data_IF_202785251029
#
_entry.id   IF_202785251029
#
_cell.length_a   1.000
_cell.length_b   1.000
_cell.length_c   1.000
_cell.angle_alpha   90.00
_cell.angle_beta   90.00
_cell.angle_gamma   90.00
#
_symmetry.space_group_name_H-M   'P 1'
#
loop_
_entity.id
_entity.type
_entity.pdbx_description
1 polymer ?
#
# COMPACT_ATOMS: atom_id res chain seq x y z
N UNK A 1 -21.58 -40.35 -18.01
CA UNK A 1 -22.18 -39.08 -17.88
C UNK A 1 -21.55 -38.54 -16.76
N UNK A 2 -20.55 -38.20 -16.31
CA UNK A 2 -20.13 -37.37 -14.92
C UNK A 2 -20.42 -35.99 -15.32
N UNK A 3 -21.61 -35.57 -14.73
CA UNK A 3 -21.78 -33.78 -14.25
C UNK A 3 -20.56 -32.93 -13.34
N UNK A 4 -19.76 -32.88 -13.59
CA UNK A 4 -18.76 -32.01 -13.05
C UNK A 4 -19.69 -30.92 -12.81
N UNK A 5 -20.44 -31.25 -11.43
CA UNK A 5 -21.18 -30.15 -11.29
C UNK A 5 -20.12 -28.36 -11.29
N UNK A 6 -19.57 -27.65 -11.62
CA UNK A 6 -18.89 -26.51 -11.36
C UNK A 6 -19.38 -26.10 -10.21
N UNK A 7 -18.70 -25.67 -9.14
CA UNK A 7 -19.65 -25.23 -8.02
C UNK A 7 -18.62 -23.73 -7.93
N UNK A 8 -19.94 -23.03 -7.16
CA UNK A 8 -19.57 -21.90 -7.48
C UNK A 8 -18.32 -21.44 -6.93
N UNK A 9 -18.04 -20.39 -6.93
CA UNK A 9 -16.48 -19.64 -6.26
C UNK A 9 -16.77 -19.11 -4.99
N UNK A 10 -18.05 -19.00 -4.27
CA UNK A 10 -18.18 -19.31 -2.67
C UNK A 10 -18.20 -20.69 -2.01
N UNK A 11 -18.23 -21.90 -2.58
CA UNK A 11 -18.02 -22.81 -1.87
C UNK A 11 -16.45 -23.58 -2.81
N UNK A 12 -15.32 -22.71 -2.99
CA UNK A 12 -14.04 -22.74 -3.63
C UNK A 12 -12.90 -21.91 -2.89
N UNK A 13 -13.41 -20.63 -2.51
CA UNK A 13 -12.99 -19.74 -2.02
C UNK A 13 -13.51 -19.01 -0.17
N UNK A 14 -12.71 -18.92 0.78
CA UNK A 14 -13.08 -18.73 1.47
C UNK A 14 -13.02 -17.10 1.59
N UNK A 15 -13.98 -16.53 1.97
CA UNK A 15 -14.07 -15.00 2.46
C UNK A 15 -13.10 -14.88 3.68
N UNK A 16 -12.52 -13.30 3.96
CA UNK A 16 -11.99 -13.24 4.97
C UNK A 16 -13.25 -12.58 6.21
N UNK A 17 -13.05 -13.27 7.14
CA UNK A 17 -13.70 -13.56 8.34
C UNK A 17 -14.58 -11.90 8.68
N UNK A 18 -13.67 -10.60 8.11
CA UNK A 18 -14.02 -9.79 8.56
C UNK A 18 -15.23 -8.85 7.24
N UNK A 19 -14.63 -9.59 6.19
CA UNK A 19 -15.63 -9.20 5.09
C UNK A 19 -17.06 -9.91 5.25
N UNK A 20 -16.96 -11.25 5.70
CA UNK A 20 -17.99 -11.95 5.84
C UNK A 20 -19.17 -11.27 6.96
N UNK A 21 -18.59 -10.86 8.12
CA UNK A 21 -18.63 -9.80 9.03
C UNK A 21 -19.33 -8.14 8.79
N UNK A 22 -18.87 -8.06 7.03
CA UNK A 22 -19.56 -6.84 7.10
C UNK A 22 -18.70 -5.86 7.19
N UNK A 23 -17.31 -6.30 8.08
CA UNK A 23 -16.68 -5.02 8.95
C UNK A 23 -15.46 -4.73 7.68
N UNK A 24 -15.51 -3.77 6.49
CA UNK A 24 -15.05 -3.38 5.56
C UNK A 24 -13.82 -1.96 6.33
N UNK A 25 -13.09 -2.44 6.40
CA UNK A 25 -11.73 -1.98 6.36
C UNK A 25 -11.35 -0.79 5.46
N UNK A 26 -11.50 -0.01 5.21
CA UNK A 26 -11.40 1.37 3.80
C UNK A 26 -10.08 1.70 3.75
N UNK A 27 -9.25 2.22 4.68
CA UNK A 27 -8.15 2.45 4.73
C UNK A 27 -7.20 2.02 5.86
N UNK A 28 -5.75 1.48 5.26
CA UNK A 28 -4.86 1.50 6.01
C UNK A 28 -4.26 2.53 6.75
N UNK A 29 -3.80 2.75 7.94
CA UNK A 29 -3.64 3.80 8.52
C UNK A 29 -2.28 3.42 8.88
N UNK A 30 -0.56 3.80 8.68
CA UNK A 30 0.56 3.91 9.46
C UNK A 30 0.74 4.11 10.56
N UNK A 31 -0.38 5.36 11.32
CA UNK A 31 0.14 6.18 12.29
C UNK A 31 -0.36 4.83 13.59
N UNK A 32 -2.04 4.43 13.16
CA UNK A 32 -2.21 3.47 14.05
C UNK A 32 -1.55 2.11 13.89
N UNK A 33 -0.99 1.47 13.24
CA UNK A 33 -0.32 0.59 12.99
C UNK A 33 0.93 0.54 13.63
N UNK A 34 1.85 1.78 13.84
CA UNK A 34 3.01 1.92 15.01
C UNK A 34 2.72 2.59 16.14
N UNK A 35 1.38 3.62 16.55
CA UNK A 35 1.09 3.09 17.93
C UNK A 35 0.76 2.26 18.58
N UNK A 36 -0.06 1.47 17.78
CA UNK A 36 -0.48 -0.30 18.21
C UNK A 36 0.55 -1.12 18.64
N UNK A 37 1.91 -0.93 17.74
CA UNK A 37 2.84 -2.07 18.38
C UNK A 37 4.39 -1.41 18.49
N UNK A 38 4.44 0.00 18.83
CA UNK A 38 5.69 0.14 19.09
C UNK A 38 5.25 1.64 20.34
N UNK A 39 4.08 1.58 20.37
CA UNK A 39 3.49 3.06 21.27
C UNK A 39 2.48 2.58 22.52
N UNK A 40 1.99 1.49 22.34
CA UNK A 40 0.64 0.98 22.79
C UNK A 40 0.77 1.36 24.71
N UNK A 41 1.99 1.06 24.90
CA UNK A 41 2.25 1.01 26.34
C UNK A 41 2.78 2.18 27.20
N UNK A 42 3.27 3.35 25.93
CA UNK A 42 3.63 4.91 26.58
C UNK A 42 2.69 6.06 26.11
N UNK A 43 1.21 5.43 25.24
CA UNK A 43 0.86 6.43 24.52
C UNK A 43 -0.62 5.99 25.24
N UNK A 44 -1.56 6.70 26.22
CA UNK A 44 -2.64 5.77 26.51
C UNK A 44 -3.68 6.08 25.70
N UNK A 45 -3.44 7.54 24.81
CA UNK A 45 -4.82 7.09 23.75
C UNK A 45 -4.49 5.87 22.59
N UNK A 46 -3.69 5.34 22.50
CA UNK A 46 -2.68 4.20 22.00
C UNK A 46 -3.66 2.75 22.15
N UNK A 47 -3.86 2.74 22.94
CA UNK A 47 -5.06 1.56 24.31
C UNK A 47 -6.37 1.61 23.54
N UNK A 48 -7.03 2.63 23.02
CA UNK A 48 -7.94 3.03 22.28
C UNK A 48 -8.35 2.35 21.39
N UNK A 49 -7.33 2.05 20.54
CA UNK A 49 -7.05 1.71 19.10
C UNK A 49 -7.69 0.23 18.95
N UNK A 50 -8.63 -0.08 18.12
CA UNK A 50 -9.41 -1.59 17.81
C UNK A 50 -8.42 -2.39 16.96
N UNK A 51 -8.54 -3.44 17.35
CA UNK A 51 -7.59 -4.50 16.82
C UNK A 51 -8.30 -4.70 15.56
N UNK A 52 -7.00 -4.76 14.70
CA UNK A 52 -7.45 -5.33 12.94
C UNK A 52 -6.25 -6.52 12.68
N UNK A 53 -6.52 -7.13 12.07
CA UNK A 53 -5.83 -8.09 11.59
C UNK A 53 -4.65 -8.02 10.73
N UNK A 54 -4.58 -6.32 10.50
CA UNK A 54 -3.24 -5.37 9.22
C UNK A 54 -2.63 -5.26 10.87
N UNK A 55 -3.11 -5.37 11.86
CA UNK A 55 -1.92 -4.25 12.53
C UNK A 55 -0.57 -5.79 13.14
N UNK A 56 -0.93 -6.79 12.91
CA UNK A 56 -0.65 -8.30 12.90
C UNK A 56 0.49 -8.30 11.89
N UNK A 57 2.16 -8.48 11.78
CA UNK A 57 3.10 -8.04 10.74
C UNK A 57 2.95 -9.49 9.86
N UNK A 58 2.58 -10.71 10.50
CA UNK A 58 2.66 -12.17 9.80
C UNK A 58 1.06 -11.87 8.63
N UNK A 59 0.17 -11.62 9.09
CA UNK A 59 -1.01 -11.23 8.60
C UNK A 59 -1.11 -10.88 7.73
N UNK A 60 -0.65 -9.39 8.32
CA UNK A 60 -0.69 -8.15 7.16
C UNK A 60 0.44 -8.49 5.94
N UNK A 61 1.58 -9.45 6.15
CA UNK A 61 2.54 -9.81 5.03
C UNK A 61 1.45 -10.97 4.26
N UNK A 62 0.90 -11.55 4.57
CA UNK A 62 0.13 -12.79 3.75
C UNK A 62 -1.10 -12.13 3.05
N UNK A 63 -1.66 -11.17 3.59
CA UNK A 63 -2.25 -10.32 2.95
C UNK A 63 -1.96 -9.23 2.07
N UNK A 64 -0.90 -8.85 1.72
CA UNK A 64 0.01 -7.94 0.80
C UNK A 64 0.48 -8.73 -0.51
N UNK A 65 -0.08 -8.97 -1.66
CA UNK A 65 0.54 -8.78 -2.71
C UNK A 65 1.69 -7.71 -3.18
N UNK A 66 3.23 -8.66 -3.36
CA UNK A 66 4.09 -8.46 -3.49
C UNK A 66 4.59 -7.81 -4.61
N UNK A 67 4.52 -6.82 -5.49
CA UNK A 67 4.65 -6.56 -6.57
C UNK A 67 6.63 -6.76 -6.94
N UNK A 68 6.59 -6.09 -8.12
CA UNK A 68 7.85 -6.26 -8.76
C UNK A 68 8.34 -5.11 -7.99
N UNK A 69 7.98 -4.09 -8.40
CA UNK A 69 8.08 -3.03 -7.33
C UNK A 69 8.11 -2.55 -6.29
N UNK A 70 7.33 -3.10 -5.58
CA UNK A 70 7.75 -3.80 -4.04
C UNK A 70 8.87 -4.17 -3.82
N UNK A 71 8.93 -5.69 -4.29
CA UNK A 71 10.39 -6.49 -4.32
C UNK A 71 11.73 -5.99 -4.39
N UNK A 72 11.67 -5.42 -5.44
CA UNK A 72 12.84 -3.93 -5.43
C UNK A 72 13.03 -3.31 -4.18
N UNK A 73 12.13 -2.32 -3.89
CA UNK A 73 12.10 -1.44 -2.89
C UNK A 73 12.24 -2.05 -1.55
N UNK A 74 11.65 -3.34 -1.38
CA UNK A 74 12.03 -4.24 -0.12
C UNK A 74 13.60 -4.59 -0.22
N UNK A 75 14.16 -5.17 -0.85
CA UNK A 75 15.69 -5.30 -1.13
C UNK A 75 16.47 -4.02 -1.35
N UNK A 76 16.24 -2.98 -1.73
CA UNK A 76 16.67 -1.72 -2.10
C UNK A 76 17.00 -0.95 -0.26
N UNK A 77 15.73 -1.23 0.25
CA UNK A 77 15.73 -0.38 2.10
C UNK A 77 16.50 -1.32 2.95
N UNK A 78 16.34 -3.02 2.78
CA UNK A 78 16.99 -3.73 3.08
C UNK A 78 18.56 -3.86 3.21
N UNK A 79 18.58 -3.90 1.89
CA UNK A 79 20.13 -3.60 1.37
C UNK A 79 20.85 -2.25 1.88
N UNK A 80 20.00 -1.35 2.09
CA UNK A 80 20.37 -0.05 2.90
C UNK A 80 20.69 -0.01 4.11
N UNK A 81 20.31 -1.11 4.42
CA UNK A 81 20.44 -1.41 6.19
C UNK A 81 21.38 -1.74 6.76
N UNK A 82 21.88 -3.02 5.93
CA UNK A 82 22.78 -3.88 5.82
C UNK A 82 24.13 -3.33 5.35
N UNK A 83 24.25 -1.67 4.74
CA UNK A 83 25.67 -1.07 4.31
C UNK A 83 26.01 -2.02 2.76
N UNK A 84 25.25 -2.42 2.20
CA UNK A 84 25.75 -3.13 1.32
C UNK A 84 25.33 -1.66 -0.32
N UNK A 85 26.06 -2.02 -1.05
CA UNK A 85 26.25 -1.18 -2.02
C UNK A 85 25.25 -1.65 -3.47
N UNK A 86 25.44 -3.25 -3.28
CA UNK A 86 24.67 -3.88 -4.52
C UNK A 86 23.85 -5.18 -3.87
N UNK A 87 23.01 -6.02 -4.73
CA UNK A 87 22.71 -7.25 -3.68
C UNK A 87 22.61 -7.95 -5.63
N UNK A 88 23.24 -9.55 -4.88
CA UNK A 88 22.60 -10.36 -6.35
C UNK A 88 21.25 -10.86 -5.83
N UNK A 89 20.62 -11.11 -7.16
CA UNK A 89 19.56 -12.07 -6.78
C UNK A 89 19.54 -12.83 -7.84
N UNK A 90 20.94 -13.69 -8.16
CA UNK A 90 20.65 -15.48 -8.24
C UNK A 90 21.88 -15.58 -7.96
N UNK A 91 21.81 -16.76 -8.42
CA UNK A 91 23.49 -17.87 -7.87
C UNK A 91 24.18 -17.66 -8.78
N UNK A 92 24.05 -17.03 -10.08
CA UNK A 92 25.34 -17.24 -11.44
C UNK A 92 25.24 -15.73 -11.31
N UNK A 93 25.19 -14.72 -10.64
CA UNK A 93 25.63 -13.15 -9.99
C UNK A 93 25.50 -12.61 -11.43
N UNK A 94 24.38 -12.83 -12.19
CA UNK A 94 23.83 -12.28 -13.37
C UNK A 94 23.08 -11.00 -13.19
N UNK A 95 22.51 -11.44 -12.38
CA UNK A 95 21.38 -10.14 -11.66
C UNK A 95 21.57 -9.53 -10.49
N UNK A 96 22.17 -8.07 -10.59
CA UNK A 96 22.89 -7.53 -9.79
C UNK A 96 21.63 -5.89 -9.64
N UNK A 97 20.84 -5.92 -7.87
CA UNK A 97 20.30 -5.24 -8.17
C UNK A 97 21.46 -3.49 -7.45
N UNK A 98 21.33 -2.73 -7.74
CA UNK A 98 22.37 -1.96 -6.84
C UNK A 98 21.38 -0.96 -5.99
N UNK A 99 22.00 -0.66 -4.25
CA UNK A 99 21.36 -0.27 -3.24
C UNK A 99 22.31 1.07 -2.80
N UNK A 100 22.85 1.50 -3.83
CA UNK A 100 23.43 2.92 -3.64
C UNK A 100 22.93 3.88 -3.06
N UNK A 101 21.60 4.11 -3.12
CA UNK A 101 20.73 5.38 -2.76
C UNK A 101 20.01 4.93 -1.67
N UNK A 102 20.18 6.07 -0.33
CA UNK A 102 19.81 5.52 1.04
C UNK A 102 18.66 6.73 1.16
N UNK A 103 18.38 7.51 0.34
CA UNK A 103 17.26 8.39 0.34
C UNK A 103 15.98 7.98 -0.44
N UNK A 104 14.44 7.02 -0.38
CA UNK A 104 13.95 7.15 -1.25
C UNK A 104 12.91 7.25 -1.13
N UNK A 105 12.09 8.37 -2.57
CA UNK A 105 10.86 8.76 -2.37
C UNK A 105 10.02 8.20 -3.05
N UNK A 106 8.93 7.97 -2.62
CA UNK A 106 7.32 7.31 -2.92
C UNK A 106 6.71 8.02 -3.57
N UNK A 107 6.51 8.90 -4.87
CA UNK A 107 5.31 9.44 -5.66
C UNK A 107 4.43 8.61 -5.61
N UNK A 108 3.36 9.17 -5.24
CA UNK A 108 1.94 8.67 -5.91
C UNK A 108 0.65 9.73 -5.74
N UNK A 109 -0.11 9.62 -6.70
CA UNK A 109 -1.74 9.86 -6.06
C UNK A 109 -2.43 9.31 -4.93
N UNK A 110 -3.14 10.13 -4.25
CA UNK A 110 -4.06 9.75 -3.06
C UNK A 110 -4.04 8.04 -3.63
N UNK A 111 -4.34 7.19 -1.96
CA UNK A 111 -4.26 5.86 -2.28
C UNK A 111 -4.17 4.97 -3.77
N UNK A 112 -2.54 5.43 -3.55
CA UNK A 112 -1.95 4.59 -4.75
C UNK A 112 -1.27 3.48 -4.21
N UNK A 113 -1.28 3.66 -2.70
CA UNK A 113 -0.71 2.20 -1.93
C UNK A 113 0.87 2.75 -1.45
N UNK A 114 0.55 3.82 -0.84
CA UNK A 114 1.92 4.39 -0.45
C UNK A 114 2.37 4.01 1.28
N UNK A 115 0.97 4.28 1.97
CA UNK A 115 0.93 4.01 3.54
C UNK A 115 1.03 2.33 3.56
N UNK A 116 0.23 1.74 2.28
CA UNK A 116 0.81 -0.03 2.36
C UNK A 116 1.94 -0.18 2.17
N UNK A 117 3.14 0.90 1.10
CA UNK A 117 4.76 0.12 0.76
C UNK A 117 4.95 0.46 2.09
N UNK A 118 4.90 1.86 2.46
CA UNK A 118 5.58 2.23 3.68
C UNK A 118 5.18 1.26 5.65
N UNK A 119 4.47 0.70 5.46
CA UNK A 119 3.39 -0.41 6.14
C UNK A 119 4.54 -1.99 6.25
N UNK A 120 4.72 -2.28 4.55
CA UNK A 120 4.92 -3.66 3.82
C UNK A 120 6.75 -3.29 4.76
N UNK A 121 7.06 -1.98 4.33
CA UNK A 121 8.72 -2.01 4.84
C UNK A 121 8.91 -1.65 6.48
N UNK A 122 8.16 -1.40 7.02
CA UNK A 122 7.83 -1.38 8.53
C UNK A 122 8.06 -2.71 9.11
N UNK A 123 6.87 -3.30 8.50
CA UNK A 123 6.83 -4.89 9.20
C UNK A 123 8.04 -5.73 8.82
N UNK A 124 9.04 -5.68 7.29
CA UNK A 124 10.32 -6.14 6.85
C UNK A 124 11.12 -6.15 8.23
N UNK A 125 11.41 -4.69 8.52
CA UNK A 125 12.18 -4.40 9.30
C UNK A 125 11.81 -4.96 10.64
N UNK A 126 10.42 -4.90 11.41
CA UNK A 126 10.35 -5.27 12.61
C UNK A 126 9.86 -6.93 12.73
N UNK A 127 9.76 -7.73 11.06
CA UNK A 127 10.09 -9.25 11.53
C UNK A 127 11.52 -10.02 11.11
N UNK A 128 11.84 -8.62 10.91
CA UNK A 128 13.88 -9.18 10.89
C UNK A 128 14.05 -9.28 12.06
N UNK A 129 13.75 -8.05 13.07
CA UNK A 129 14.10 -8.02 14.41
C UNK A 129 13.91 -8.63 15.49
N UNK A 130 12.80 -9.47 14.73
CA UNK A 130 11.90 -10.77 15.44
C UNK A 130 12.36 -12.19 15.41
N UNK A 131 13.12 -12.49 14.14
CA UNK A 131 13.12 -13.82 13.29
C UNK A 131 14.13 -13.73 12.58
N UNK A 132 14.86 -12.82 12.19
CA UNK A 132 16.01 -12.73 11.86
C UNK A 132 16.01 -13.44 10.69
N UNK A 133 16.94 -14.45 10.19
CA UNK A 133 16.73 -15.28 8.73
C UNK A 133 15.17 -15.72 8.51
N UNK A 134 14.33 -15.83 9.42
CA UNK A 134 13.10 -16.71 9.12
C UNK A 134 12.34 -15.61 8.51
N UNK A 135 12.26 -14.54 7.93
CA UNK A 135 11.88 -12.84 7.64
C UNK A 135 11.35 -13.91 6.34
N UNK A 136 12.85 -14.72 5.71
CA UNK A 136 12.61 -15.09 4.23
C UNK A 136 11.23 -15.79 3.78
N UNK A 137 10.95 -16.87 5.46
CA UNK A 137 10.25 -17.62 5.08
C UNK A 137 8.59 -16.86 4.97
N UNK A 138 8.51 -15.52 5.04
CA UNK A 138 7.23 -15.21 4.85
C UNK A 138 7.00 -14.41 3.46
N UNK A 139 8.14 -14.68 2.37
CA UNK A 139 7.90 -14.05 1.48
C UNK A 139 7.80 -15.69 0.14
N UNK A 140 7.25 -15.49 -0.98
CA UNK A 140 7.11 -16.71 -1.94
C UNK A 140 7.96 -16.63 -3.06
N UNK A 141 8.72 -15.13 -3.48
CA UNK A 141 9.25 -15.03 -5.01
C UNK A 141 10.83 -15.23 -4.53
N UNK A 142 11.33 -15.95 -5.64
CA UNK A 142 12.27 -16.67 -5.41
C UNK A 142 13.68 -15.45 -5.48
N UNK A 143 13.22 -14.48 -6.53
CA UNK A 143 14.24 -13.19 -6.96
C UNK A 143 14.45 -12.45 -5.21
N UNK A 144 13.45 -12.33 -4.72
CA UNK A 144 13.06 -11.45 -3.44
C UNK A 144 13.78 -12.68 -2.31
N UNK A 145 13.58 -13.65 -2.13
CA UNK A 145 14.31 -14.53 -1.46
C UNK A 145 15.56 -14.61 -1.02
N UNK A 146 16.00 -15.18 -2.11
CA UNK A 146 17.53 -15.08 -2.68
C UNK A 146 18.36 -13.92 -2.37
N UNK A 147 17.99 -12.45 -2.40
CA UNK A 147 18.31 -11.02 -2.23
C UNK A 147 18.41 -10.92 -0.65
N UNK A 148 17.39 -11.51 0.06
CA UNK A 148 17.05 -10.92 1.25
C UNK A 148 18.05 -11.99 1.73
N UNK A 149 18.35 -13.39 1.58
CA UNK A 149 19.11 -14.02 2.04
C UNK A 149 20.12 -13.69 2.53
N UNK A 150 20.52 -13.19 1.49
CA UNK A 150 22.23 -12.19 1.74
C UNK A 150 22.12 -11.24 2.55
N UNK A 151 20.95 -10.33 2.10
CA UNK A 151 21.23 -8.84 3.22
C UNK A 151 20.75 -9.42 4.36
N UNK A 152 20.09 -9.94 4.64
CA UNK A 152 20.01 -10.50 6.29
C UNK A 152 21.37 -11.66 6.83
N UNK A 153 21.91 -12.01 6.43
CA UNK A 153 23.46 -12.70 6.45
C UNK A 153 24.06 -11.37 6.88
N UNK A 154 23.79 -10.00 6.29
CA UNK A 154 25.29 -9.56 6.62
C UNK A 154 24.65 -8.12 7.21
N UNK A 155 22.87 -7.96 7.66
CA UNK A 155 22.61 -7.12 8.51
C UNK A 155 22.64 -7.68 10.17
N UNK A 156 22.92 -9.50 10.00
CA UNK A 156 23.50 -9.94 11.21
C UNK A 156 24.64 -9.36 12.33
N UNK A 157 25.45 -8.77 11.04
CA UNK A 157 26.87 -8.28 11.46
C UNK A 157 26.77 -6.59 12.49
N UNK A 158 25.62 -6.02 11.97
CA UNK A 158 24.99 -4.64 12.17
C UNK A 158 24.16 -5.04 13.65
N UNK A 159 23.51 -5.90 13.72
CA UNK A 159 22.34 -5.98 14.60
C UNK A 159 21.08 -5.92 14.16
N UNK A 160 19.89 -5.22 15.38
CA UNK A 160 18.42 -4.64 15.01
C UNK A 160 18.34 -2.87 14.41
N UNK A 161 17.70 -3.44 13.79
CA UNK A 161 16.94 -1.93 13.03
C UNK A 161 16.10 -1.03 13.75
N UNK A 162 17.08 0.13 13.97
CA UNK A 162 15.77 1.04 14.91
C UNK A 162 14.62 1.67 13.46
N UNK A 163 13.40 1.43 13.79
CA UNK A 163 12.34 2.25 12.76
C UNK A 163 11.55 3.59 13.67
N UNK A 164 11.85 4.66 13.03
CA UNK A 164 11.43 5.66 12.94
C UNK A 164 9.95 5.94 12.19
N UNK A 165 8.89 6.23 12.50
CA UNK A 165 7.63 6.63 12.12
C UNK A 165 7.54 8.01 11.86
N UNK A 166 7.61 8.57 11.41
CA UNK A 166 6.99 10.00 11.85
C UNK A 166 5.83 10.56 10.05
N UNK A 167 4.49 10.63 10.89
CA UNK A 167 3.33 10.95 9.62
C UNK A 167 2.46 12.08 10.48
N UNK A 168 2.74 12.88 9.26
CA UNK A 168 2.42 14.39 9.29
C UNK A 168 1.18 14.76 9.67
N UNK A 169 0.35 14.31 8.90
CA UNK A 169 -1.21 13.78 9.58
C UNK A 169 -1.52 13.77 10.69
N UNK A 170 -1.24 13.15 11.30
CA UNK A 170 -0.73 13.13 13.12
C UNK A 170 -0.01 13.43 14.15
N UNK A 171 -0.66 14.23 15.20
CA UNK A 171 -0.10 14.83 16.34
C UNK A 171 1.10 13.92 16.97
N UNK A 172 0.83 12.76 17.49
CA UNK A 172 1.14 11.46 18.07
C UNK A 172 2.75 11.28 17.49
N UNK A 173 2.42 11.38 15.93
CA UNK A 173 3.81 10.65 15.15
C UNK A 173 4.55 12.55 14.24
N UNK A 174 4.33 13.34 14.49
CA UNK A 174 4.53 14.39 14.18
C UNK A 174 4.26 15.52 14.81
N UNK A 175 4.72 15.55 16.27
CA UNK A 175 4.38 16.62 17.08
C UNK A 175 4.46 17.79 16.60
N UNK A 176 3.89 19.20 16.80
CA UNK A 176 4.00 20.69 16.38
C UNK A 176 3.95 21.65 17.72
N UNK A 177 4.69 22.80 17.98
CA UNK A 177 4.82 24.04 18.70
C UNK A 177 3.29 23.80 19.83
N UNK A 178 2.83 24.35 18.61
CA UNK A 178 1.29 24.36 18.77
C UNK A 178 0.82 23.18 19.76
N UNK A 179 0.92 21.95 19.31
CA UNK A 179 0.59 20.80 19.57
C UNK A 179 1.65 19.45 20.32
N UNK A 180 2.48 19.87 21.23
CA UNK A 180 3.89 18.62 21.40
C UNK A 180 2.75 17.81 22.12
N UNK A 181 3.81 16.18 21.79
CA UNK A 181 3.64 15.59 22.39
C UNK A 181 4.01 15.71 24.14
N UNK A 182 2.90 15.24 24.80
CA UNK A 182 3.82 14.62 26.28
C UNK A 182 3.50 12.66 25.97
N UNK A 183 4.55 12.62 26.39
CA UNK A 183 5.13 11.00 26.58
C UNK A 183 5.74 10.65 27.55
N UNK A 184 5.37 9.89 28.63
CA UNK A 184 6.36 9.57 29.72
C UNK A 184 7.39 10.82 30.43
N UNK A 185 7.97 11.28 29.94
CA UNK A 185 8.67 12.30 30.83
C UNK A 185 9.33 13.54 30.08
N UNK A 186 8.87 13.29 28.70
CA UNK A 186 8.93 14.22 27.49
C UNK A 186 8.26 15.23 27.29
N UNK A 187 8.45 16.44 26.96
CA UNK A 187 7.52 17.34 25.94
C UNK A 187 8.41 17.33 24.84
N UNK A 188 7.61 17.09 23.50
CA UNK A 188 8.44 16.65 22.55
C UNK A 188 7.65 17.73 21.33
N UNK A 189 7.86 18.86 20.70
CA UNK A 189 7.33 19.90 20.17
C UNK A 189 7.33 20.08 18.52
N UNK A 190 8.26 18.85 17.97
CA UNK A 190 8.61 18.87 16.47
C UNK A 190 9.13 17.03 16.00
N UNK A 191 8.82 17.12 14.46
CA UNK A 191 9.32 15.77 14.22
C UNK A 191 10.52 15.24 14.57
N UNK A 192 11.61 16.68 15.14
CA UNK A 192 13.13 15.81 14.58
C UNK A 192 12.96 15.49 16.47
N UNK A 193 12.43 16.24 17.09
CA UNK A 193 12.34 16.18 18.89
C UNK A 193 12.09 14.52 18.86
N UNK A 194 11.46 14.51 18.00
CA UNK A 194 10.05 13.00 18.12
C UNK A 194 11.56 11.72 17.45
N UNK A 195 11.93 12.20 16.60
CA UNK A 195 13.01 11.06 15.72
C UNK A 195 14.43 10.80 17.07
N UNK A 196 14.59 11.87 18.06
CA UNK A 196 15.60 11.80 18.97
C UNK A 196 15.15 11.03 19.86
N UNK A 197 13.51 11.01 20.56
CA UNK A 197 12.96 10.64 21.44
C UNK A 197 13.08 8.96 21.05
N UNK A 198 12.25 8.77 19.72
CA UNK A 198 12.23 7.52 19.33
C UNK A 198 13.73 6.54 18.99
N UNK A 199 14.68 7.43 18.93
CA UNK A 199 16.18 6.52 18.93
C UNK A 199 17.10 6.58 20.14
N UNK A 200 16.22 7.53 21.32
CA UNK A 200 16.55 7.07 22.49
C UNK A 200 17.55 7.97 23.02
N UNK A 201 17.82 9.32 21.91
CA UNK A 201 19.30 10.41 21.58
C UNK A 201 18.43 11.49 21.77
N UNK A 202 17.23 11.70 22.49
CA UNK A 202 16.17 13.15 22.79
C UNK A 202 17.21 14.24 23.27
N UNK A 203 17.97 13.97 24.37
CA UNK A 203 19.26 15.00 25.25
C UNK A 203 19.42 15.59 23.99
N UNK A 204 20.39 15.20 22.88
CA UNK A 204 21.39 15.35 22.00
C UNK A 204 20.60 16.61 20.84
N UNK A 205 19.25 16.24 21.03
CA UNK A 205 18.23 17.22 19.95
C UNK A 205 17.76 18.08 20.74
N UNK A 206 17.35 17.52 22.24
CA UNK A 206 16.82 19.04 22.73
C UNK A 206 16.45 20.42 22.88
N UNK A 207 17.40 20.80 23.15
CA UNK A 207 17.75 22.12 22.46
C UNK A 207 16.95 22.95 21.02
N UNK A 208 17.11 21.84 19.83
CA UNK A 208 16.53 22.00 18.63
C UNK A 208 14.84 22.00 19.26
N UNK A 209 14.68 20.99 19.89
CA UNK A 209 13.16 20.56 19.69
C UNK A 209 12.27 21.66 20.83
N UNK A 210 13.27 22.12 21.91
CA UNK A 210 12.55 23.40 22.43
C UNK A 210 12.65 24.73 21.83
N UNK A 211 13.48 25.15 21.28
CA UNK A 211 13.37 26.09 20.54
C UNK A 211 13.18 26.43 19.10
N UNK A 212 12.29 25.01 18.89
CA UNK A 212 11.70 25.10 17.16
C UNK A 212 12.68 25.01 16.17
N UNK A 213 14.25 25.08 16.32
CA UNK A 213 14.69 25.01 15.19
C UNK A 213 15.17 23.73 14.53
N UNK A 214 15.35 23.61 13.49
CA UNK A 214 15.80 22.18 12.65
C UNK A 214 17.43 21.73 13.31
N UNK A 215 17.26 20.75 13.33
CA UNK A 215 18.51 20.45 13.93
C UNK A 215 20.01 20.73 12.83
N UNK A 216 21.02 20.66 13.04
CA UNK A 216 22.54 20.71 12.13
C UNK A 216 22.66 19.39 11.95
N UNK A 217 23.66 19.49 10.11
CA UNK A 217 23.97 17.96 10.12
C UNK A 217 25.06 17.19 11.15
N UNK A 218 25.68 18.07 11.60
CA UNK A 218 26.74 17.32 12.89
C UNK A 218 25.63 16.62 13.48
N UNK A 219 24.59 17.08 14.58
CA UNK A 219 23.73 16.47 15.49
C UNK A 219 22.97 15.59 15.01
N UNK A 220 22.68 15.73 13.62
CA UNK A 220 21.62 14.52 12.57
C UNK A 220 22.64 13.33 12.90
N UNK A 221 24.23 13.61 12.33
CA UNK A 221 25.00 12.33 12.78
C UNK A 221 25.33 11.86 13.99
N UNK A 222 25.50 12.80 14.55
CA UNK A 222 25.30 11.96 16.07
C UNK A 222 24.28 11.25 16.74
N UNK A 223 22.88 11.44 16.41
CA UNK A 223 22.45 10.45 17.06
C UNK A 223 21.86 9.25 15.95
N UNK A 224 22.28 9.37 14.72
CA UNK A 224 22.62 8.17 13.84
C UNK A 224 23.80 7.31 14.09
N UNK A 225 24.57 7.77 14.74
CA UNK A 225 26.14 7.11 14.55
C UNK A 225 25.93 5.75 14.98
N UNK A 226 26.57 5.00 14.18
CA UNK A 226 26.82 3.35 14.71
C UNK A 226 24.93 2.58 15.33
N UNK A 227 24.05 2.70 14.50
CA UNK A 227 23.05 2.48 14.74
C UNK A 227 22.62 2.24 12.92
N UNK A 228 21.69 1.05 13.01
CA UNK A 228 20.82 0.38 11.71
C UNK A 228 19.65 1.18 11.46
N UNK A 229 19.37 2.40 10.81
CA UNK A 229 17.84 3.24 10.79
C UNK A 229 17.03 3.57 9.76
N UNK A 230 16.00 2.82 9.76
CA UNK A 230 15.28 2.79 8.94
C UNK A 230 13.79 4.25 9.37
N UNK A 231 14.20 5.03 8.71
CA UNK A 231 12.92 6.45 8.39
C UNK A 231 11.93 6.40 8.03
N UNK A 232 10.86 6.26 8.35
CA UNK A 232 9.74 6.33 7.58
C UNK A 232 8.83 8.00 7.25
N UNK A 233 8.83 8.81 6.67
CA UNK A 233 8.05 10.03 6.42
C UNK A 233 6.96 9.35 5.59
N UNK A 234 5.68 9.55 6.57
CA UNK A 234 3.93 9.68 5.76
C UNK A 234 3.55 11.22 6.03
N UNK A 235 3.05 11.40 4.29
CA UNK A 235 2.13 12.40 4.71
C UNK A 235 3.28 14.10 5.02
N UNK A 236 4.08 14.17 4.48
CA UNK A 236 5.17 15.36 4.83
C UNK A 236 4.53 16.60 4.32
N UNK A 237 4.13 16.49 2.84
CA UNK A 237 2.97 17.72 2.32
C UNK A 237 1.99 18.40 3.33
N UNK A 238 1.40 17.27 4.43
CA UNK A 238 0.31 17.77 4.89
C UNK A 238 1.05 18.38 6.54
N UNK A 239 2.26 18.09 7.04
CA UNK A 239 2.67 18.67 8.02
C UNK A 239 3.36 19.56 7.78
N UNK A 240 3.63 19.76 6.16
CA UNK A 240 4.31 21.47 5.90
C UNK A 240 3.36 22.31 5.50
N UNK A 241 2.19 22.09 5.33
CA UNK A 241 0.72 23.01 5.25
C UNK A 241 0.48 23.48 6.59
N UNK A 242 0.56 22.37 7.94
CA UNK A 242 0.56 23.18 8.91
C UNK A 242 1.34 23.65 9.47
N UNK A 243 2.90 23.48 9.57
CA UNK A 243 3.97 24.04 9.89
C UNK A 243 4.19 25.48 9.14
N UNK A 244 3.45 25.94 7.94
CA UNK A 244 2.99 27.50 7.11
C UNK A 244 2.04 27.77 7.80
N UNK A 245 0.87 27.56 8.22
CA UNK A 245 0.03 28.09 9.52
C UNK A 245 0.41 28.39 10.53
N UNK A 246 1.44 28.12 11.15
CA UNK A 246 1.98 27.90 12.33
C UNK A 246 2.97 29.43 12.44
N UNK A 247 3.37 29.45 10.89
CA UNK A 247 4.28 30.53 10.60
C UNK A 247 4.09 32.24 11.64
N UNK A 248 2.32 32.64 11.38
CA UNK A 248 2.16 34.05 11.94
C UNK A 248 2.34 33.96 13.80
N UNK A 249 2.85 32.79 14.45
CA UNK A 249 3.32 32.54 16.03
C UNK A 249 5.11 32.20 15.90
N UNK A 250 5.20 31.19 14.99
CA UNK A 250 6.58 30.33 14.93
C UNK A 250 7.01 30.86 13.84
N UNK A 251 8.00 32.22 13.79
CA UNK A 251 8.41 32.61 12.67
C UNK A 251 9.36 31.93 12.27
N UNK A 252 9.51 31.69 10.69
CA UNK A 252 10.09 30.86 10.02
C UNK A 252 10.71 29.08 10.53
N UNK A 253 9.22 28.66 11.40
CA UNK A 253 8.92 27.17 11.65
C UNK A 253 8.47 26.08 10.12
N UNK A 254 8.12 26.57 9.07
CA UNK A 254 7.96 25.79 7.93
C UNK A 254 9.29 25.47 7.31
N UNK A 255 10.08 26.89 7.27
CA UNK A 255 11.45 26.71 6.46
C UNK A 255 12.73 25.57 7.29
N UNK A 256 12.25 25.78 8.78
CA UNK A 256 13.19 25.09 10.11
C UNK A 256 12.47 23.54 9.28
N UNK A 257 11.17 23.16 9.17
CA UNK A 257 10.93 21.85 8.61
C UNK A 257 11.60 21.40 7.71
N UNK A 258 11.71 22.59 6.46
CA UNK A 258 12.29 21.61 4.90
C UNK A 258 13.28 21.63 5.23
N UNK A 259 14.30 22.58 6.07
CA UNK A 259 15.54 22.65 6.39
C UNK A 259 15.95 21.21 7.43
N UNK A 260 15.28 20.87 7.84
CA UNK A 260 15.81 19.62 8.72
C UNK A 260 15.35 18.19 7.55
N UNK A 261 14.10 18.19 6.73
CA UNK A 261 14.22 17.51 5.65
C UNK A 261 15.28 16.93 5.09
N UNK A 262 15.64 18.53 4.88
CA UNK A 262 17.29 18.51 3.56
C UNK A 262 18.59 17.90 4.35
N UNK A 263 18.39 18.36 5.70
CA UNK A 263 19.88 18.03 6.81
C UNK A 263 19.50 16.43 6.33
N UNK A 264 18.36 15.91 7.23
CA UNK A 264 18.58 14.49 7.72
C UNK A 264 18.88 13.95 6.22
N UNK A 265 18.09 14.04 4.75
CA UNK A 265 18.36 13.67 3.75
C UNK A 265 20.04 13.40 3.45
N UNK A 266 21.10 14.60 3.69
CA UNK A 266 22.29 14.54 3.30
C UNK A 266 22.93 13.56 4.25
N UNK A 267 22.11 12.98 5.62
CA UNK A 267 23.25 12.70 6.47
C UNK A 267 22.96 11.37 6.54
N UNK A 268 21.53 10.95 6.22
CA UNK A 268 21.05 9.56 5.15
C UNK A 268 22.11 9.22 4.69
N UNK A 269 22.36 9.88 3.35
CA UNK A 269 23.30 9.53 2.17
C UNK A 269 24.57 9.17 3.00
N UNK A 270 25.34 10.16 3.48
CA UNK A 270 26.71 10.05 4.16
C UNK A 270 26.57 8.66 5.45
N UNK A 271 25.56 8.01 5.46
CA UNK A 271 25.66 7.01 6.79
C UNK A 271 25.12 5.77 6.46
N UNK A 272 26.02 5.03 6.03
CA UNK A 272 25.61 4.06 6.09
C UNK A 272 24.93 3.34 7.21
N UNK A 273 23.94 1.95 7.00
CA UNK A 273 23.02 1.93 7.67
C UNK A 273 21.37 2.65 8.44
N UNK A 274 21.66 3.47 7.42
CA UNK A 274 20.43 4.63 7.91
C UNK A 274 20.02 4.48 6.42
N UNK A 275 18.39 4.71 5.74
CA UNK A 275 17.55 4.37 5.13
C UNK A 275 16.55 5.34 5.29
N UNK A 276 15.98 6.51 4.49
CA UNK A 276 15.36 7.42 4.60
C UNK A 276 13.96 7.01 3.50
N UNK A 277 12.76 6.75 3.73
CA UNK A 277 11.61 6.55 2.81
C UNK A 277 10.86 7.39 3.49
N UNK A 278 10.51 8.42 1.91
CA UNK A 278 9.59 9.52 2.37
C UNK A 278 8.48 9.55 1.30
N UNK A 279 7.29 9.74 1.77
CA UNK A 279 6.19 9.47 0.61
C UNK A 279 5.59 11.36 0.05
N UNK A 280 5.44 11.58 -1.13
CA UNK A 280 5.19 13.16 -2.09
C UNK A 280 3.78 12.50 -2.21
N UNK A 281 2.81 13.28 -2.24
CA UNK A 281 1.35 13.76 -3.26
C UNK A 281 2.26 14.20 -5.01
N UNK A 282 2.45 13.24 -5.48
CA UNK A 282 2.60 13.69 -6.65
C UNK A 282 2.92 12.40 -7.44
N UNK A 283 2.74 12.10 -8.57
CA UNK A 283 2.21 11.34 -10.01
C UNK A 283 4.04 11.24 -10.53
N UNK A 284 4.56 9.68 -10.73
CA UNK A 284 5.62 9.57 -11.51
C UNK A 284 4.97 9.08 -12.67
N UNK A 285 5.74 9.70 -14.18
CA UNK A 285 5.30 9.21 -15.30
C UNK A 285 6.63 10.23 -16.25
N UNK A 286 7.15 8.50 -16.89
CA UNK A 286 7.88 9.07 -17.73
C UNK A 286 9.41 9.93 -17.54
N UNK A 287 9.44 9.81 -16.17
CA UNK A 287 11.39 10.12 -15.54
C UNK A 287 10.59 11.54 -14.56
N UNK A 288 9.28 12.15 -14.92
CA UNK A 288 9.03 13.16 -14.50
C UNK A 288 8.20 13.23 -13.05
N UNK A 289 8.29 13.81 -12.11
CA UNK A 289 7.48 14.43 -10.83
C UNK A 289 6.15 14.74 -11.38
N UNK A 290 4.90 14.75 -11.62
CA UNK A 290 3.42 15.25 -11.84
C UNK A 290 3.06 15.59 -10.73
N UNK A 291 2.41 17.02 -10.88
CA UNK A 291 1.79 17.51 -9.65
C UNK A 291 0.54 17.23 -9.40
N UNK A 292 0.06 16.19 -8.07
CA UNK A 292 -1.35 16.37 -8.39
C UNK A 292 -2.10 17.68 -7.52
N UNK A 293 -3.45 17.87 -7.55
CA UNK A 293 -4.60 18.65 -7.40
C UNK A 293 -3.99 18.90 -5.73
N UNK A 294 -3.55 18.52 -5.10
CA UNK A 294 -3.70 19.02 -3.75
C UNK A 294 -1.81 19.58 -3.20
N UNK A 295 -2.02 20.81 -3.12
CA UNK A 295 -0.83 21.50 -2.18
C UNK A 295 0.49 21.39 -3.30
N UNK A 296 0.21 21.79 -4.72
CA UNK A 296 1.55 21.33 -5.21
C UNK A 296 2.57 22.41 -5.41
N UNK A 297 2.51 23.68 -4.33
CA UNK A 297 3.51 24.45 -4.19
C UNK A 297 4.65 23.96 -3.33
N UNK A 298 3.99 23.23 -2.10
CA UNK A 298 4.16 22.20 -0.89
C UNK A 298 4.87 21.28 -1.23
N UNK A 299 4.58 20.21 -2.61
CA UNK A 299 5.02 19.59 -3.00
C UNK A 299 6.63 19.94 -3.65
N UNK A 300 6.43 21.20 -4.36
CA UNK A 300 7.47 21.54 -4.95
C UNK A 300 8.38 22.26 -4.07
N UNK A 301 8.34 22.70 -2.94
CA UNK A 301 9.59 23.04 -2.08
C UNK A 301 9.86 21.83 -1.55
N UNK A 302 8.94 20.61 -1.03
CA UNK A 302 9.56 19.40 -0.36
C UNK A 302 10.45 19.32 -1.56
N UNK A 303 9.89 18.34 -2.79
CA UNK A 303 11.03 17.76 -3.92
C UNK A 303 12.32 18.64 -3.86
N UNK A 304 12.41 20.08 -4.53
CA UNK A 304 13.39 20.58 -4.45
C UNK A 304 14.59 20.52 -3.02
N UNK A 305 13.73 20.35 -2.07
CA UNK A 305 14.78 19.73 -1.08
C UNK A 305 15.74 18.30 -1.29
N UNK A 306 14.84 17.96 -1.45
CA UNK A 306 15.01 16.02 -1.61
C UNK A 306 15.96 15.73 -2.87
N UNK A 307 15.74 16.37 -4.19
CA UNK A 307 16.72 16.13 -5.56
C UNK A 307 18.39 16.77 -5.25
N UNK A 308 18.25 17.63 -3.92
CA UNK A 308 20.02 18.43 -3.97
C UNK A 308 20.56 17.16 -3.58
N UNK A 309 19.60 15.66 -3.20
CA UNK A 309 20.55 14.67 -2.69
C UNK A 309 20.19 13.42 -3.51
N UNK A 310 19.74 13.51 -4.60
CA UNK A 310 19.61 12.39 -5.75
C UNK A 310 18.59 11.10 -5.58
N UNK A 311 17.69 11.29 -5.16
CA UNK A 311 16.71 10.27 -4.41
C UNK A 311 16.67 9.51 -5.34
N UNK A 312 15.95 8.31 -5.11
CA UNK A 312 14.90 7.54 -6.36
C UNK A 312 14.01 7.22 -5.75
N UNK A 313 12.90 7.33 -7.16
CA UNK A 313 12.03 7.28 -6.89
C UNK A 313 11.32 6.15 -7.70
N UNK A 314 10.42 5.23 -6.61
CA UNK A 314 9.33 4.46 -7.02
C UNK A 314 7.99 4.33 -6.90
N UNK A 315 7.21 4.37 -8.04
CA UNK A 315 5.79 4.45 -7.94
C UNK A 315 5.05 3.21 -7.25
N UNK A 316 4.36 3.20 -6.58
CA UNK A 316 4.27 1.84 -5.96
C UNK A 316 3.04 0.42 -6.62
N UNK A 317 2.89 0.89 -7.55
CA UNK A 317 2.02 -0.09 -8.16
C UNK A 317 1.91 0.28 -9.90
N UNK A 318 1.88 -0.61 -10.87
CA UNK A 318 1.27 -0.60 -11.73
C UNK A 318 -0.34 -0.64 -12.39
N UNK A 319 -1.26 -0.28 -11.53
CA UNK A 319 -2.49 -0.40 -11.05
C UNK A 319 -3.34 -1.59 -11.99
N UNK A 320 -2.96 -1.29 -13.49
CA UNK A 320 -3.75 -2.34 -14.67
C UNK A 320 -3.50 -3.72 -14.30
N UNK A 321 -1.96 -3.87 -13.89
CA UNK A 321 -1.60 -5.02 -13.54
C UNK A 321 -1.48 -5.91 -12.39
N UNK A 322 -1.65 -5.46 -11.16
CA UNK A 322 -1.23 -5.63 -9.88
C UNK A 322 -2.88 -5.77 -8.80
N UNK A 323 -4.18 -5.10 -9.39
CA UNK A 323 -4.92 -4.70 -9.07
C UNK A 323 -5.80 -6.00 -8.49
N UNK A 324 -5.96 -6.83 -9.25
CA UNK A 324 -6.47 -8.14 -9.40
C UNK A 324 -5.73 -8.88 -8.19
N UNK A 325 -4.51 -9.22 -8.16
CA UNK A 325 -3.72 -10.03 -6.90
C UNK A 325 -4.01 -9.28 -5.74
N UNK A 326 -4.12 -7.71 -5.94
CA UNK A 326 -3.90 -7.28 -4.51
C UNK A 326 -5.18 -7.75 -3.85
N UNK A 327 -6.76 -7.81 -5.11
CA UNK A 327 -8.09 -8.04 -4.19
C UNK A 327 -7.71 -9.69 -3.75
N UNK A 328 -7.68 -10.38 -4.65
CA UNK A 328 -7.37 -11.76 -4.27
C UNK A 328 -6.99 -11.56 -3.35
N UNK A 329 -5.67 -11.30 -2.24
CA UNK A 329 -4.75 -12.22 -1.37
C UNK A 329 -5.55 -11.11 0.03
N UNK A 330 -6.38 -9.83 -0.24
CA UNK A 330 -7.05 -8.55 0.64
C UNK A 330 -8.23 -9.49 0.74
N UNK A 331 -8.76 -10.41 0.18
CA UNK A 331 -10.81 -10.31 -0.12
C UNK A 331 -10.56 -11.99 0.82
N UNK A 332 -9.70 -13.03 0.19
CA UNK A 332 -9.48 -14.39 0.28
C UNK A 332 -8.66 -14.99 1.28
N UNK A 333 -9.11 -15.70 1.72
CA UNK A 333 -8.05 -16.24 2.74
C UNK A 333 -7.19 -17.74 1.77
N UNK A 334 -7.71 -18.63 1.18
CA UNK A 334 -7.49 -19.70 0.75
C UNK A 334 -6.70 -19.76 -0.73
N UNK A 335 -6.96 -18.26 -1.42
CA UNK A 335 -6.93 -18.01 -2.74
C UNK A 335 -5.47 -18.98 -3.14
N UNK A 336 -4.46 -18.86 -2.59
CA UNK A 336 -2.65 -19.79 -3.18
C UNK A 336 -3.44 -21.61 -2.66
N UNK A 337 -4.34 -21.63 -2.37
CA UNK A 337 -3.82 -23.12 -2.20
C UNK A 337 -4.07 -23.81 -3.49
N UNK A 338 -3.21 -25.18 -3.44
CA UNK A 338 -3.87 -26.07 -4.29
C UNK A 338 -4.75 -26.65 -4.70
N UNK A 339 -5.83 -26.87 -3.83
CA UNK A 339 -7.43 -27.07 -4.21
C UNK A 339 -8.02 -25.79 -5.22
N UNK A 340 -8.16 -24.78 -4.93
CA UNK A 340 -8.70 -23.55 -5.80
C UNK A 340 -7.66 -23.92 -6.82
N UNK A 341 -6.33 -23.93 -7.23
CA UNK A 341 -6.00 -23.90 -8.34
C UNK A 341 -5.86 -25.14 -9.65
N UNK A 342 -6.59 -26.58 -8.74
CA UNK A 342 -7.13 -27.53 -9.32
C UNK A 342 -8.52 -27.17 -9.80
N UNK A 343 -9.73 -27.14 -9.04
CA UNK A 343 -10.88 -26.31 -9.18
C UNK A 343 -10.68 -25.07 -10.59
N UNK A 344 -9.88 -24.16 -10.63
CA UNK A 344 -9.71 -23.03 -11.45
C UNK A 344 -9.34 -24.00 -12.72
N UNK A 345 -8.55 -25.28 -12.67
CA UNK A 345 -8.24 -25.29 -14.14
C UNK A 345 -9.13 -26.27 -14.49
N UNK A 346 -10.06 -27.37 -13.65
CA UNK A 346 -10.98 -27.89 -14.19
C UNK A 346 -11.79 -26.79 -14.85
N UNK A 347 -12.48 -25.72 -14.32
CA UNK A 347 -13.29 -24.67 -15.19
C UNK A 347 -13.00 -24.33 -16.31
N UNK A 348 -12.11 -24.05 -15.95
CA UNK A 348 -11.04 -23.52 -17.05
C UNK A 348 -10.76 -24.02 -18.53
N UNK A 349 -10.79 -26.12 -18.14
CA UNK A 349 -10.76 -26.85 -19.72
C UNK A 349 -11.86 -26.56 -19.75
N UNK A 350 -13.43 -26.54 -19.01
CA UNK A 350 -14.83 -26.67 -19.82
C UNK A 350 -15.20 -25.32 -20.21
N UNK A 351 -14.18 -24.62 -20.21
CA UNK A 351 -14.21 -22.75 -21.14
C UNK A 351 -14.05 -23.45 -22.29
N UNK A 352 -12.93 -24.05 -22.40
CA UNK A 352 -12.35 -24.17 -23.56
C UNK A 352 -12.60 -24.61 -24.56
N UNK A 353 -13.57 -26.36 -23.94
CA UNK A 353 -14.22 -27.15 -24.24
C UNK A 353 -15.60 -26.43 -24.59
N UNK A 354 -16.47 -25.59 -24.21
CA UNK A 354 -16.98 -25.04 -24.70
C UNK A 354 -17.16 -23.96 -25.99
N UNK A 355 -15.70 -23.05 -25.85
CA UNK A 355 -15.14 -22.30 -27.20
C UNK A 355 -14.77 -23.23 -28.22
N UNK A 356 -14.72 -24.35 -27.89
CA UNK A 356 -14.49 -25.76 -29.24
C UNK A 356 -15.86 -25.77 -29.79
N UNK A 357 -16.71 -26.04 -28.88
CA UNK A 357 -18.40 -26.45 -29.72
C UNK A 357 -19.16 -24.94 -30.01
N UNK A 358 -19.13 -23.99 -29.20
CA UNK A 358 -19.59 -22.91 -29.52
C UNK A 358 -18.88 -21.88 -30.17
N UNK A 359 -19.53 -21.71 -31.70
CA UNK A 359 -18.70 -20.96 -32.54
C UNK A 359 -18.85 -19.33 -32.02
N UNK A 360 -20.19 -18.97 -31.71
CA UNK A 360 -20.64 -17.70 -31.19
C UNK A 360 -19.68 -17.23 -29.99
N UNK A 361 -19.86 -17.92 -29.18
CA UNK A 361 -18.56 -17.95 -27.93
C UNK A 361 -17.58 -17.64 -28.35
N UNK A 362 -16.55 -18.63 -29.37
CA UNK A 362 -15.11 -18.54 -29.81
C UNK A 362 -14.73 -17.05 -30.28
N UNK A 363 -15.98 -16.84 -31.25
CA UNK A 363 -15.72 -15.52 -32.02
C UNK A 363 -15.59 -14.28 -31.07
N UNK A 364 -16.72 -14.42 -30.38
CA UNK A 364 -16.41 -12.83 -28.98
C UNK A 364 -15.73 -13.02 -28.30
N UNK A 365 -14.94 -14.30 -27.66
CA UNK A 365 -13.59 -13.84 -27.27
C UNK A 365 -12.78 -13.39 -27.88
N UNK A 366 -12.58 -14.21 -29.60
CA UNK A 366 -11.57 -13.37 -30.51
C UNK A 366 -11.77 -11.86 -30.58
N UNK A 367 -12.74 -11.68 -30.70
CA UNK A 367 -13.11 -10.09 -30.68
C UNK A 367 -12.68 -9.24 -30.17
N UNK A 368 -12.86 -9.61 -28.65
CA UNK A 368 -12.27 -9.05 -27.22
C UNK A 368 -10.85 -8.92 -26.65
N UNK A 369 -10.31 -10.15 -26.37
CA UNK A 369 -9.17 -10.76 -26.21
C UNK A 369 -7.85 -11.43 -27.16
N UNK A 370 -8.69 -11.43 -28.48
CA UNK A 370 -7.31 -11.83 -29.73
C UNK A 370 -7.39 -13.28 -29.67
N UNK A 371 -7.25 -14.06 -29.04
CA UNK A 371 -7.23 -14.83 -28.68
C UNK A 371 -7.54 -15.91 -27.31
N UNK A 372 -8.21 -16.95 -27.80
CA UNK A 372 -8.47 -17.92 -26.49
C UNK A 372 -7.67 -18.72 -25.48
N UNK A 373 -5.96 -18.44 -25.92
CA UNK A 373 -5.70 -18.47 -24.53
C UNK A 373 -5.04 -17.10 -23.71
N UNK A 374 -5.04 -16.07 -24.45
CA UNK A 374 -4.89 -14.99 -23.95
C UNK A 374 -6.24 -14.54 -22.70
N UNK A 375 -7.26 -15.15 -23.45
CA UNK A 375 -8.47 -15.22 -22.73
C UNK A 375 -8.30 -16.03 -21.08
N UNK A 376 -8.27 -17.42 -21.28
CA UNK A 376 -7.50 -18.16 -20.74
C UNK A 376 -6.63 -17.65 -19.77
N UNK A 377 -5.58 -17.11 -19.80
CA UNK A 377 -4.66 -16.87 -18.69
C UNK A 377 -5.29 -15.69 -18.10
N UNK A 378 -5.86 -14.50 -18.63
CA UNK A 378 -6.60 -13.63 -17.89
C UNK A 378 -7.51 -14.26 -16.90
N UNK A 379 -8.38 -15.29 -17.20
CA UNK A 379 -9.61 -15.85 -16.24
C UNK A 379 -8.61 -16.72 -15.15
N UNK A 380 -7.21 -17.32 -15.11
CA UNK A 380 -6.63 -18.45 -14.55
C UNK A 380 -5.91 -16.73 -13.65
N UNK A 381 -5.63 -15.74 -13.82
CA UNK A 381 -4.67 -14.82 -13.14
C UNK A 381 -6.03 -14.17 -12.39
N UNK A 382 -7.11 -14.04 -13.10
CA UNK A 382 -8.42 -12.66 -12.40
C UNK A 382 -9.00 -13.61 -11.70
N UNK A 383 -9.32 -14.83 -11.89
CA UNK A 383 -10.58 -15.60 -10.69
C UNK A 383 -10.21 -15.32 -9.10
N UNK A 384 -11.49 -14.86 -8.86
CA UNK A 384 -12.99 -15.33 -9.32
C UNK A 384 -13.38 -14.43 -10.13
N UNK A 385 -12.42 -13.18 -10.18
CA UNK A 385 -13.68 -11.70 -10.92
C UNK A 385 -12.95 -12.48 -12.65
N UNK A 386 -14.23 -12.38 -13.39
CA UNK A 386 -14.22 -12.07 -14.71
C UNK A 386 -13.10 -10.90 -15.22
N UNK A 387 -12.49 -11.43 -16.55
CA UNK A 387 -11.21 -10.31 -16.95
C UNK A 387 -12.17 -8.95 -16.78
N UNK A 388 -13.08 -8.66 -17.47
CA UNK A 388 -13.91 -7.39 -18.05
C UNK A 388 -14.52 -6.56 -16.52
N UNK A 389 -14.35 -7.88 -15.38
CA UNK A 389 -15.36 -6.95 -14.24
C UNK A 389 -14.13 -6.36 -13.86
N UNK A 390 -13.21 -6.59 -13.81
CA UNK A 390 -11.78 -5.91 -13.36
C UNK A 390 -11.50 -4.38 -14.33
N UNK A 391 -11.61 -4.74 -15.98
CA UNK A 391 -11.44 -3.86 -16.65
C UNK A 391 -12.63 -2.40 -16.33
N UNK A 392 -14.03 -3.07 -15.95
CA UNK A 392 -14.39 -2.39 -15.66
C UNK A 392 -14.55 -1.03 -14.60
N UNK A 393 -14.21 -1.55 -13.73
CA UNK A 393 -13.97 -1.32 -12.61
C UNK A 393 -12.38 -0.52 -12.29
N UNK A 394 -11.56 -0.61 -13.07
CA UNK A 394 -9.83 0.22 -13.31
C UNK A 394 -10.27 1.28 -14.40
N UNK A 395 -11.19 1.00 -15.20
CA UNK A 395 -12.14 1.99 -16.06
C UNK A 395 -12.59 3.32 -15.40
N UNK A 396 -13.82 2.89 -14.48
CA UNK A 396 -14.14 3.62 -13.70
C UNK A 396 -13.37 4.37 -12.83
N UNK A 397 -12.91 3.86 -12.13
CA UNK A 397 -11.88 3.96 -11.18
C UNK A 397 -10.57 5.43 -11.44
N UNK A 398 -10.45 4.78 -12.96
CA UNK A 398 -9.52 5.86 -13.42
C UNK A 398 -10.14 7.46 -13.99
N UNK A 399 -11.23 6.88 -14.21
CA UNK A 399 -12.07 8.68 -14.27
C UNK A 399 -12.41 9.32 -13.00
N UNK A 400 -12.14 8.54 -12.37
CA UNK A 400 -12.12 9.66 -10.79
C UNK A 400 -10.88 9.65 -9.78
N UNK A 401 -10.19 10.60 -10.06
CA UNK A 401 -8.66 10.79 -10.10
C UNK A 401 -8.46 11.17 -8.10
N UNK A 402 -9.72 12.28 -7.82
CA UNK A 402 -9.93 12.70 -6.28
C UNK A 402 -9.92 11.17 -5.17
N UNK A 403 -10.64 10.02 -5.74
CA UNK A 403 -10.68 9.10 -5.13
C UNK A 403 -9.18 7.99 -4.89
N UNK A 404 -8.72 7.42 -3.34
CA UNK A 404 -7.69 6.22 -3.55
C UNK A 404 -8.22 4.56 -4.39
N UNK A 405 -7.75 5.14 -5.67
CA UNK A 405 -8.16 4.14 -6.63
C UNK A 405 -8.28 2.80 -5.76
N UNK A 406 -7.56 1.90 -5.46
CA UNK A 406 -7.36 0.74 -4.89
C UNK A 406 -8.30 0.27 -3.48
N UNK A 407 -8.31 1.83 -2.76
CA UNK A 407 -8.73 1.71 -1.51
C UNK A 407 -10.54 1.79 -1.83
N UNK A 408 -10.78 2.59 -2.40
CA UNK A 408 -12.36 2.59 -3.25
C UNK A 408 -12.69 1.47 -3.81
N UNK A 409 -11.86 0.40 -4.92
CA UNK A 409 -12.07 -0.61 -5.28
C UNK A 409 -12.21 -1.95 -4.38
N UNK A 410 -11.25 -1.47 -3.53
CA UNK A 410 -11.33 -3.14 -2.86
C UNK A 410 -12.60 -2.69 -1.58
N UNK A 411 -12.67 -1.47 -1.66
CA UNK A 411 -14.09 -1.33 -0.45
C UNK A 411 -15.38 -2.23 -1.11
N UNK A 412 -15.38 -1.08 -2.36
CA UNK A 412 -16.69 -1.34 -3.07
C UNK A 412 -16.92 -3.10 -3.25
N UNK A 413 -15.73 -3.83 -4.23
CA UNK A 413 -15.87 -5.08 -4.26
C UNK A 413 -15.93 -6.17 -2.59
N UNK A 414 -15.70 -6.08 -1.86
CA UNK A 414 -15.88 -5.98 0.00
C UNK A 414 -17.20 -5.97 0.51
N UNK A 415 -18.10 -4.79 -0.34
CA UNK A 415 -19.35 -4.76 -0.02
C UNK A 415 -20.04 -6.01 -0.88
N UNK A 416 -19.54 -5.57 -2.25
CA UNK A 416 -20.38 -7.34 -3.36
C UNK A 416 -20.03 -8.38 -2.79
N UNK A 417 -19.31 -8.68 -2.37
CA UNK A 417 -18.74 -10.05 -2.00
C UNK A 417 -19.22 -10.07 -0.46
N UNK A 418 -19.62 -9.04 -0.22
CA UNK A 418 -20.30 -9.30 1.30
C UNK A 418 -22.25 -9.84 1.02
N UNK A 419 -22.22 -9.41 0.46
CA UNK A 419 -23.83 -9.23 -0.50
C UNK A 419 -23.92 -10.56 -1.21
N UNK A 420 -23.23 -11.29 -2.07
CA UNK A 420 -22.71 -11.95 -2.62
C UNK A 420 -22.97 -13.33 -1.96
N UNK A 421 -22.47 -13.45 -0.87
CA UNK A 421 -21.94 -14.49 0.27
C UNK A 421 -23.12 -14.41 1.08
N UNK A 422 -24.05 -13.58 1.34
CA UNK A 422 -25.25 -13.60 2.51
C UNK A 422 -26.60 -14.15 1.08
N UNK A 423 -26.55 -14.21 0.00
CA UNK A 423 -27.51 -14.67 -1.08
C UNK A 423 -26.78 -15.85 -1.74
N UNK A 424 -25.84 -16.04 -1.06
CA UNK A 424 -25.02 -17.25 -1.97
C UNK A 424 -26.04 -18.76 -1.83
N UNK A 425 -27.21 -19.16 -1.51
CA UNK A 425 -28.03 -19.92 -1.34
C UNK A 425 -29.23 -19.76 -2.24
N UNK A 426 -29.62 -18.64 -2.70
CA UNK A 426 -30.38 -18.11 -3.76
C UNK A 426 -29.82 -18.45 -5.36
N UNK A 427 -30.84 -19.26 -5.85
CA UNK A 427 -30.53 -19.63 -7.39
C UNK A 427 -29.74 -18.71 -8.28
N UNK A 428 -29.71 -17.58 -8.14
CA UNK A 428 -29.01 -16.49 -8.94
C UNK A 428 -27.58 -16.78 -8.63
N UNK A 429 -27.38 -16.64 -6.97
CA UNK A 429 -25.81 -16.35 -7.03
C UNK A 429 -25.43 -18.18 -6.54
N UNK A 430 -25.91 -19.33 -6.43
CA UNK A 430 -25.73 -20.79 -6.56
C UNK A 430 -24.98 -21.23 -7.38
N UNK A 431 -24.79 -20.51 -8.48
CA UNK A 431 -23.66 -21.27 -9.99
C UNK A 431 -22.99 -20.01 -9.98
N UNK A 432 -22.44 -18.83 -9.35
CA UNK A 432 -21.91 -18.33 -9.93
C UNK A 432 -20.52 -18.80 -9.54
N UNK A 433 -19.73 -18.90 -10.83
CA UNK A 433 -18.38 -19.33 -10.88
C UNK A 433 -17.14 -18.16 -10.89
N UNK A 434 -18.01 -17.04 -11.55
CA UNK A 434 -16.86 -15.86 -11.96
C UNK A 434 -17.81 -14.67 -11.33
N UNK A 435 -17.17 -13.52 -10.56
CA UNK A 435 -17.92 -12.47 -10.36
C UNK A 435 -17.67 -11.54 -11.72
N UNK A 436 -19.08 -11.30 -12.28
CA UNK A 436 -19.34 -10.51 -14.04
C UNK A 436 -19.35 -9.23 -13.30
N UNK A 437 -19.62 -8.16 -14.27
CA UNK A 437 -20.23 -6.69 -14.10
C UNK A 437 -22.17 -6.92 -13.74
N UNK A 438 -22.63 -8.01 -14.58
CA UNK A 438 -23.80 -8.26 -14.14
C UNK A 438 -24.46 -8.92 -13.00
N UNK A 439 -23.28 -9.14 -11.82
CA UNK A 439 -23.83 -9.50 -10.33
C UNK A 439 -24.14 -8.08 -9.64
N UNK A 440 -23.26 -7.02 -10.46
CA UNK A 440 -23.89 -5.88 -9.45
C UNK A 440 -24.92 -5.38 -8.74
N UNK A 441 -25.74 -5.42 -7.72
CA UNK A 441 -27.01 -5.16 -7.58
C UNK A 441 -27.57 -3.60 -7.70
N UNK A 442 -27.86 -3.13 -8.99
CA UNK A 442 -27.70 -1.58 -9.34
C UNK A 442 -29.27 -1.13 -8.83
N UNK A 443 -30.11 -2.41 -8.64
CA UNK A 443 -31.51 -2.15 -7.58
C UNK A 443 -31.10 -1.34 -6.56
N UNK A 444 -30.01 -1.43 -5.81
CA UNK A 444 -29.64 -0.97 -4.47
C UNK A 444 -28.83 0.33 -4.56
N UNK A 445 -29.70 1.29 -4.26
CA UNK A 445 -28.82 2.23 -4.25
C UNK A 445 -27.50 2.99 -3.35
N UNK A 446 -27.23 2.31 -2.55
CA UNK A 446 -25.95 1.74 -1.91
C UNK A 446 -24.93 1.19 -3.27
N UNK A 447 -25.21 0.71 -4.15
CA UNK A 447 -23.76 0.22 -5.22
C UNK A 447 -24.07 1.28 -6.05
N UNK A 448 -25.09 1.80 -6.58
CA UNK A 448 -25.27 2.78 -7.47
C UNK A 448 -24.48 4.23 -7.30
N UNK A 449 -24.64 4.71 -5.70
CA UNK A 449 -23.91 5.94 -5.20
C UNK A 449 -22.10 5.27 -5.03
N UNK A 450 -21.88 4.36 -4.60
CA UNK A 450 -20.31 3.59 -4.01
C UNK A 450 -20.07 3.68 -5.47
N UNK A 451 -20.24 2.85 -6.87
CA UNK A 451 -19.65 2.86 -7.95
C UNK A 451 -19.28 4.31 -8.60
N UNK A 452 -20.42 5.12 -8.13
CA UNK A 452 -19.88 6.65 -9.47
C UNK A 452 -19.74 7.56 -8.24
N UNK A 453 -19.13 6.89 -7.25
CA UNK A 453 -18.34 8.14 -5.80
C UNK A 453 -16.98 8.55 -6.75
N UNK A 454 -17.40 10.14 -6.50
CA UNK A 454 -16.30 10.94 -6.66
C UNK A 454 -16.37 11.45 -7.98
N UNK A 455 -17.48 11.00 -8.87
CA UNK A 455 -18.13 11.81 -10.13
C UNK A 455 -18.88 12.70 -10.07
N UNK A 456 -18.82 13.18 -11.07
CA UNK A 456 -19.32 15.21 -11.44
C UNK A 456 -21.16 14.32 -10.93
N UNK A 457 -21.79 15.26 -10.25
CA UNK A 457 -22.79 14.77 -9.83
C UNK A 457 -23.99 14.45 -11.39
N UNK A 458 -23.73 15.57 -12.30
CA UNK A 458 -24.59 15.21 -13.21
C UNK A 458 -24.27 14.33 -14.15
N UNK A 459 -23.23 13.58 -14.20
CA UNK A 459 -23.20 12.03 -14.41
C UNK A 459 -24.02 10.74 -13.25
N UNK A 460 -23.71 11.26 -12.19
CA UNK A 460 -24.51 10.47 -11.81
C UNK A 460 -26.19 10.38 -11.88
N UNK A 461 -26.66 11.71 -11.99
CA UNK A 461 -27.96 11.89 -12.31
C UNK A 461 -28.43 11.35 -13.87
N UNK A 462 -27.33 11.46 -14.99
CA UNK A 462 -27.56 10.71 -15.85
C UNK A 462 -27.65 9.45 -16.02
N UNK A 463 -26.83 8.78 -15.24
CA UNK A 463 -26.61 7.27 -14.85
C UNK A 463 -28.02 7.05 -14.22
N UNK A 464 -28.38 7.52 -13.52
CA UNK A 464 -29.65 7.18 -12.17
C UNK A 464 -30.66 7.42 -13.26
N UNK A 465 -31.12 7.92 -14.18
CA UNK A 465 -32.21 8.77 -14.94
C UNK A 465 -31.88 7.18 -16.08
N UNK A 466 -31.21 7.00 -16.57
CA UNK A 466 -30.63 5.88 -17.71
C UNK A 466 -30.96 4.56 -17.05
N UNK A 467 -30.67 4.15 -15.60
CA UNK A 467 -30.93 3.31 -14.93
C UNK A 467 -32.33 2.69 -14.76
N UNK A 468 -33.58 4.06 -14.64
CA UNK A 468 -34.54 4.10 -14.15
C UNK A 468 -35.71 3.87 -15.33
N UNK A 469 -35.20 4.16 -16.49
CA UNK A 469 -35.96 4.46 -17.73
C UNK A 469 -35.80 3.10 -18.46
N UNK A 470 -34.18 2.48 -18.49
CA UNK A 470 -33.86 1.48 -19.59
C UNK A 470 -33.44 0.28 -18.79
N UNK A 471 -33.39 0.10 -17.82
CA UNK A 471 -32.87 -1.27 -16.87
C UNK A 471 -34.06 -1.64 -16.10
N UNK A 472 -33.88 -0.84 -15.81
CA UNK A 472 -35.35 -0.77 -13.95
C UNK A 472 -36.71 -1.24 -14.70
N UNK A 473 -37.18 -1.06 -15.84
CA UNK A 473 -38.39 -1.02 -16.58
C UNK A 473 -38.49 -2.16 -17.46
N UNK A 474 -37.47 -3.10 -17.70
CA UNK A 474 -37.64 -4.30 -18.25
C UNK A 474 -37.07 -5.27 -17.23
N UNK A 475 -36.64 -5.33 -15.94
CA UNK A 475 -36.34 -5.95 -14.59
C UNK A 475 -37.85 -6.45 -13.83
N UNK A 476 -38.85 -5.31 -13.93
CA UNK A 476 -40.24 -5.58 -13.72
C UNK A 476 -40.51 -6.33 -14.39
#
# INVERSE_FOLDING_TARGET
MTTLSVKPFTHILELRKEIREGRIEEALNLANIYLYNELRDKYPEALALHYTPLYDPEEFLKRTYISEEMENIILKVMGGLSKLSYVYLDEKGTNILPVSKRVIVIPSALGGGKTHLLTTLYYVAKLYNEKGEKITEYFKNEKLIYGLKRIVEELKTYGKVKIVTIVGDTHVLAPSPDRPLVIENYKIHTPWGLLGYLLGEYDKIRSDDELYKQPEVDVLKNILRNKNVLILIDEAVEYLVRAVRLESVYQGYAEAFLSFIRNLAMVVNETPGSVLVVTLPAEFREGLLEKTYQHPEYVERLVSMLQRVSPEYHPPLTFERDVCSVFKKRLFENIDSDHVEKQVNEIINLIKDRAIRDSVFQESIKMKYGDINVFIEKLKTSYPFHPYFIELLVNIAVKNPSLGLTRYLLAFIARLLKHIYDLKDKSMYSLLTFITPWIIPLERTEFRIDLLRGMMSQIQIDFQRIYEQDVKSYSE
#
